data_IF_423861291524
#
_entry.id   IF_423861291524
#
_cell.length_a   1.000
_cell.length_b   1.000
_cell.length_c   1.000
_cell.angle_alpha   90.00
_cell.angle_beta   90.00
_cell.angle_gamma   90.00
#
_symmetry.space_group_name_H-M   'P 1'
#
loop_
_entity.id
_entity.type
_entity.pdbx_description
1 polymer ?
#
# COMPACT_ATOMS: atom_id res chain seq x y z
N UNK A 1 7.61 -23.52 -9.77
CA UNK A 1 6.06 -23.10 -10.49
C UNK A 1 7.02 -22.70 -11.78
N UNK A 2 6.35 -22.60 -13.01
CA UNK A 2 6.78 -21.46 -14.31
C UNK A 2 6.15 -20.60 -13.67
N UNK A 3 6.80 -19.64 -13.71
CA UNK A 3 5.34 -18.53 -13.87
C UNK A 3 5.35 -18.10 -15.15
N UNK A 4 4.67 -18.32 -15.77
CA UNK A 4 4.28 -17.63 -17.25
C UNK A 4 4.29 -16.31 -17.06
N UNK A 5 5.46 -15.70 -17.62
CA UNK A 5 5.32 -13.78 -17.48
C UNK A 5 4.03 -13.43 -17.88
N UNK A 6 4.07 -12.52 -17.39
CA UNK A 6 2.57 -11.77 -17.49
C UNK A 6 2.59 -10.77 -18.47
N UNK A 7 1.60 -11.78 -19.82
CA UNK A 7 1.85 -11.07 -21.54
C UNK A 7 1.47 -9.74 -21.45
N UNK A 8 0.75 -8.76 -20.28
CA UNK A 8 0.12 -7.63 -20.15
C UNK A 8 0.02 -7.54 -18.60
N UNK A 9 0.01 -6.10 -18.44
CA UNK A 9 0.29 -5.37 -17.17
C UNK A 9 -0.69 -4.44 -16.88
N UNK A 10 -2.33 -4.16 -16.35
CA UNK A 10 -2.90 -2.88 -16.73
C UNK A 10 -2.39 -2.03 -15.85
N UNK A 11 -2.66 -0.76 -15.49
CA UNK A 11 -2.18 0.24 -15.06
C UNK A 11 -3.32 1.05 -14.50
N UNK A 12 -3.14 1.38 -12.84
CA UNK A 12 -3.95 2.22 -12.22
C UNK A 12 -5.19 3.11 -13.20
N UNK A 13 -4.64 3.57 -14.16
CA UNK A 13 -5.66 4.96 -14.64
C UNK A 13 -6.30 4.15 -16.51
N UNK A 14 -6.48 2.98 -16.25
CA UNK A 14 -7.21 2.19 -16.75
C UNK A 14 -6.45 1.75 -18.20
N UNK A 15 -5.03 2.10 -18.60
CA UNK A 15 -4.29 1.82 -19.68
C UNK A 15 -3.84 0.07 -19.46
N UNK A 16 -2.82 -0.19 -20.71
CA UNK A 16 -2.39 -1.79 -20.83
C UNK A 16 -1.21 -1.75 -21.16
N UNK A 17 -0.18 -2.01 -20.43
CA UNK A 17 1.00 -2.02 -20.67
C UNK A 17 1.12 -3.78 -21.28
N UNK A 18 1.76 -3.72 -22.10
CA UNK A 18 2.47 -4.92 -23.31
C UNK A 18 3.28 -4.98 -23.68
N UNK A 19 3.80 -6.02 -22.96
CA UNK A 19 5.75 -6.90 -23.08
C UNK A 19 5.57 -7.67 -24.11
N UNK A 20 6.71 -7.34 -24.98
CA UNK A 20 6.78 -8.78 -26.48
C UNK A 20 8.55 -9.02 -25.41
N UNK A 21 8.72 -9.80 -25.18
CA UNK A 21 10.40 -10.07 -24.86
C UNK A 21 10.81 -11.80 -25.35
N UNK A 22 11.67 -11.63 -26.09
CA UNK A 22 12.71 -12.43 -27.00
C UNK A 22 13.79 -12.97 -26.01
N UNK A 23 14.16 -12.06 -24.90
CA UNK A 23 15.24 -12.60 -24.12
C UNK A 23 16.72 -11.67 -24.63
N UNK A 24 16.68 -11.24 -26.24
CA UNK A 24 17.38 -10.20 -26.47
C UNK A 24 16.91 -8.75 -26.55
N UNK A 25 15.81 -8.45 -26.23
CA UNK A 25 15.48 -7.08 -26.64
C UNK A 25 13.76 -7.62 -25.77
N UNK A 26 12.90 -6.17 -25.19
CA UNK A 26 12.01 -6.03 -24.49
C UNK A 26 11.67 -5.25 -25.59
N UNK A 27 10.04 -5.29 -25.68
CA UNK A 27 9.05 -4.12 -26.61
C UNK A 27 8.04 -4.28 -25.77
N UNK A 28 7.79 -2.70 -25.24
CA UNK A 28 6.61 -2.61 -24.67
C UNK A 28 6.27 -1.16 -25.12
N UNK A 29 4.60 -1.96 -25.31
CA UNK A 29 3.55 -0.96 -25.82
C UNK A 29 2.57 -0.81 -24.74
N UNK A 30 1.70 0.60 -24.75
CA UNK A 30 0.75 1.34 -23.84
C UNK A 30 0.07 1.22 -24.87
N UNK A 31 -1.05 0.33 -24.38
CA UNK A 31 -2.61 -0.44 -24.99
C UNK A 31 -1.79 -0.50 -26.72
N UNK A 32 -1.92 0.04 -27.12
CA UNK A 32 -1.39 0.36 -28.82
C UNK A 32 -0.09 0.87 -29.74
N UNK A 33 -0.21 1.69 -28.78
CA UNK A 33 1.19 2.70 -28.66
C UNK A 33 2.41 1.96 -28.37
N UNK A 34 3.21 2.29 -29.45
CA UNK A 34 4.56 1.56 -29.06
C UNK A 34 5.88 2.38 -28.21
N UNK A 35 5.87 2.47 -26.65
CA UNK A 35 6.52 2.94 -25.95
C UNK A 35 8.02 2.96 -25.86
N UNK A 36 8.91 1.80 -26.14
CA UNK A 36 9.86 1.73 -25.57
C UNK A 36 10.37 0.41 -26.35
N UNK A 37 11.37 0.24 -26.68
CA UNK A 37 11.98 -0.99 -27.43
C UNK A 37 13.73 -0.78 -26.48
N UNK A 38 14.40 -1.81 -26.05
CA UNK A 38 15.01 -2.24 -24.78
C UNK A 38 16.40 -3.37 -25.38
N UNK A 39 17.14 -3.16 -25.75
CA UNK A 39 18.19 -4.20 -25.66
C UNK A 39 18.76 -4.68 -24.40
N UNK A 40 18.97 -6.17 -24.21
CA UNK A 40 19.19 -6.61 -23.03
C UNK A 40 21.12 -6.40 -24.04
N UNK A 41 21.75 -6.35 -22.70
CA UNK A 41 23.13 -6.52 -22.64
C UNK A 41 23.90 -7.40 -21.16
N UNK A 42 23.62 -8.20 -20.99
CA UNK A 42 24.20 -9.00 -19.66
C UNK A 42 22.91 -8.28 -19.11
N UNK A 43 23.33 -7.60 -17.71
CA UNK A 43 22.48 -7.41 -16.84
C UNK A 43 21.64 -5.83 -17.36
N UNK A 44 21.98 -4.91 -18.43
CA UNK A 44 22.20 -3.68 -18.19
C UNK A 44 20.64 -4.24 -19.51
N UNK A 45 19.89 -3.18 -19.36
CA UNK A 45 18.62 -2.71 -20.31
C UNK A 45 19.29 -1.41 -21.17
N UNK A 46 19.61 -1.26 -22.10
CA UNK A 46 19.48 -0.35 -23.42
C UNK A 46 18.72 0.10 -24.38
N UNK A 47 17.65 1.14 -23.72
CA UNK A 47 16.60 1.67 -24.82
C UNK A 47 17.62 2.50 -25.99
N UNK A 48 16.40 1.83 -27.19
CA UNK A 48 16.85 2.40 -28.25
C UNK A 48 16.09 3.59 -28.81
N UNK A 49 16.67 4.66 -29.19
CA UNK A 49 16.28 5.95 -29.72
C UNK A 49 15.37 6.14 -28.71
N UNK A 50 15.49 6.45 -27.22
CA UNK A 50 14.57 7.11 -26.10
C UNK A 50 14.63 8.85 -26.16
N UNK A 51 13.92 9.33 -26.59
CA UNK A 51 13.79 10.51 -26.00
C UNK A 51 13.61 11.28 -24.76
N UNK A 52 14.33 12.39 -24.43
CA UNK A 52 14.61 12.67 -22.94
C UNK A 52 13.50 12.93 -22.31
N UNK A 53 12.33 13.58 -23.60
CA UNK A 53 10.73 13.94 -22.54
C UNK A 53 9.89 12.86 -23.00
N UNK A 54 10.67 11.83 -23.37
CA UNK A 54 9.56 10.58 -23.29
C UNK A 54 10.01 9.63 -21.90
N UNK A 55 11.18 10.15 -21.78
CA UNK A 55 11.60 8.90 -20.42
C UNK A 55 11.09 8.37 -19.77
N UNK A 56 10.22 9.70 -18.78
CA UNK A 56 9.48 9.23 -17.31
C UNK A 56 8.45 8.14 -18.12
N UNK A 57 7.70 8.68 -18.83
CA UNK A 57 6.64 7.32 -18.91
C UNK A 57 7.26 5.91 -19.54
N UNK A 58 8.27 6.18 -20.51
CA UNK A 58 9.13 4.80 -20.78
C UNK A 58 9.85 3.73 -19.59
N UNK A 59 10.60 4.65 -18.89
CA UNK A 59 11.37 4.33 -18.03
C UNK A 59 10.61 3.61 -16.52
N UNK A 60 9.43 4.54 -16.13
CA UNK A 60 8.67 3.86 -15.43
C UNK A 60 7.67 2.79 -15.85
N UNK A 61 7.46 2.71 -16.92
CA UNK A 61 6.85 1.62 -17.53
C UNK A 61 7.80 -0.01 -17.72
N UNK A 62 9.05 0.15 -18.08
CA UNK A 62 10.02 -0.43 -18.34
C UNK A 62 10.44 -1.49 -16.74
N UNK A 63 10.13 -0.19 -15.27
CA UNK A 63 10.14 -0.55 -14.22
C UNK A 63 9.51 -1.18 -13.87
N UNK A 64 8.18 -1.14 -14.08
CA UNK A 64 7.10 -1.94 -13.51
C UNK A 64 6.89 -3.13 -13.96
N UNK A 65 7.10 -3.09 -15.56
CA UNK A 65 7.26 -4.52 -16.24
C UNK A 65 7.70 -5.20 -15.60
N UNK A 66 9.45 -4.65 -15.76
CA UNK A 66 10.11 -5.98 -14.64
C UNK A 66 10.27 -6.22 -13.52
N UNK A 67 9.80 -5.50 -12.57
CA UNK A 67 9.76 -5.00 -11.01
C UNK A 67 8.53 -6.34 -10.74
N UNK A 68 7.41 -6.26 -11.36
CA UNK A 68 6.21 -6.87 -11.33
C UNK A 68 6.10 -8.37 -11.81
N UNK A 69 6.65 -8.80 -13.22
CA UNK A 69 7.01 -9.70 -13.13
C UNK A 69 8.60 -10.66 -13.07
N UNK A 70 9.02 -10.25 -12.08
CA UNK A 70 10.23 -10.86 -11.19
C UNK A 70 10.27 -9.74 -9.97
N UNK A 71 9.46 -10.37 -8.78
CA UNK A 71 9.83 -10.09 -6.70
C UNK A 71 10.86 -10.17 -6.62
N UNK A 72 11.63 -10.92 -7.04
CA UNK A 72 13.49 -11.06 -6.41
C UNK A 72 14.21 -9.96 -7.42
N UNK A 73 13.90 -9.36 -8.47
CA UNK A 73 14.42 -8.22 -9.00
C UNK A 73 14.75 -7.20 -7.98
N UNK A 74 15.84 -6.90 -7.73
CA UNK A 74 16.12 -5.82 -6.75
C UNK A 74 16.12 -4.22 -7.32
N UNK A 75 16.96 -4.06 -8.84
CA UNK A 75 16.73 -3.37 -9.95
C UNK A 75 16.60 -3.31 -11.21
N UNK A 76 16.34 -2.45 -11.92
CA UNK A 76 16.28 -2.51 -13.36
C UNK A 76 17.91 -1.20 -13.81
N UNK A 77 19.13 -2.01 -14.30
CA UNK A 77 20.32 -1.45 -14.92
C UNK A 77 20.16 -0.88 -16.19
N UNK A 78 20.26 0.52 -16.29
CA UNK A 78 20.19 0.98 -17.57
C UNK A 78 21.57 1.22 -18.34
N UNK A 79 21.46 1.63 -19.60
CA UNK A 79 22.20 2.72 -20.14
C UNK A 79 21.62 3.80 -20.86
N UNK A 80 21.56 4.99 -20.62
CA UNK A 80 20.91 5.85 -21.43
C UNK A 80 22.07 6.81 -22.47
N UNK A 81 21.97 7.29 -23.13
CA UNK A 81 22.93 8.64 -23.95
C UNK A 81 22.39 9.89 -23.37
N UNK A 82 21.36 9.89 -22.76
CA UNK A 82 20.75 11.14 -21.99
C UNK A 82 20.25 10.90 -21.12
N UNK A 83 20.19 11.94 -19.78
CA UNK A 83 18.77 11.81 -18.69
C UNK A 83 18.44 12.87 -18.69
N UNK A 84 17.02 12.93 -18.27
CA UNK A 84 16.26 14.18 -18.11
C UNK A 84 16.40 14.14 -16.77
N UNK A 85 16.88 15.28 -16.34
CA UNK A 85 17.16 15.75 -14.44
C UNK A 85 16.04 15.24 -13.76
N UNK A 86 14.80 15.29 -14.19
CA UNK A 86 13.19 15.18 -13.35
C UNK A 86 13.30 13.74 -12.86
N UNK A 87 13.98 12.69 -13.70
CA UNK A 87 14.33 11.13 -13.12
C UNK A 87 14.99 10.85 -12.12
N UNK A 88 15.98 11.84 -11.74
CA UNK A 88 17.16 11.76 -10.46
C UNK A 88 16.42 12.49 -9.56
N UNK A 89 15.91 14.16 -10.03
CA UNK A 89 14.79 14.85 -8.95
C UNK A 89 13.49 13.97 -8.25
N UNK A 90 13.12 12.84 -9.15
CA UNK A 90 11.96 11.70 -8.37
C UNK A 90 12.53 10.96 -8.01
N UNK A 91 13.68 10.36 -8.06
CA UNK A 91 14.28 9.37 -7.61
C UNK A 91 14.04 7.88 -7.77
N UNK A 92 13.18 8.11 -9.43
CA UNK A 92 12.81 6.99 -9.81
C UNK A 92 14.11 6.41 -10.60
N UNK A 93 15.05 6.95 -11.36
CA UNK A 93 16.50 6.78 -11.41
C UNK A 93 17.47 7.08 -10.44
N UNK A 94 18.57 6.33 -10.08
CA UNK A 94 19.26 6.79 -9.23
C UNK A 94 21.21 6.53 -9.92
N UNK A 95 21.87 7.04 -9.26
CA UNK A 95 23.66 6.60 -10.07
C UNK A 95 24.15 7.69 -10.85
N UNK A 96 24.99 7.47 -11.72
CA UNK A 96 25.68 8.43 -12.21
C UNK A 96 26.43 7.76 -13.76
N UNK A 97 26.93 8.45 -14.50
CA UNK A 97 27.26 8.13 -15.82
C UNK A 97 26.73 6.68 -16.34
N UNK A 98 27.46 5.71 -16.24
CA UNK A 98 27.36 4.59 -16.78
C UNK A 98 26.55 3.58 -15.31
N UNK A 99 26.27 4.11 -14.55
CA UNK A 99 25.98 3.12 -13.70
C UNK A 99 24.32 3.30 -12.83
N UNK A 100 23.62 3.98 -14.04
CA UNK A 100 22.13 4.39 -14.20
C UNK A 100 21.47 3.08 -13.80
N UNK A 101 20.03 3.29 -12.48
CA UNK A 101 19.63 2.49 -12.45
C UNK A 101 18.31 2.50 -11.64
N UNK A 102 17.26 1.96 -12.01
CA UNK A 102 16.00 1.91 -11.57
C UNK A 102 15.89 1.04 -9.84
N UNK A 103 16.01 1.42 -8.66
CA UNK A 103 16.13 0.45 -7.79
C UNK A 103 14.50 0.04 -7.41
N UNK A 104 14.44 -1.07 -6.75
CA UNK A 104 12.65 -1.21 -6.48
C UNK A 104 12.26 -1.15 -5.37
N UNK A 105 12.97 -0.88 -4.23
CA UNK A 105 12.69 -0.14 -3.01
C UNK A 105 12.21 1.38 -3.62
N UNK A 106 13.48 2.02 -4.14
CA UNK A 106 12.81 3.49 -4.53
C UNK A 106 11.33 3.47 -5.43
N UNK A 107 11.28 2.50 -6.69
CA UNK A 107 10.14 2.62 -7.40
C UNK A 107 8.83 2.42 -6.56
N UNK A 108 9.02 1.56 -5.67
CA UNK A 108 7.70 1.75 -4.73
C UNK A 108 7.23 2.37 -3.92
N UNK A 109 8.40 3.54 -3.41
CA UNK A 109 8.42 4.33 -2.67
C UNK A 109 7.26 6.07 -3.65
N UNK A 110 7.39 5.52 -5.39
CA UNK A 110 6.96 6.55 -5.74
C UNK A 110 4.93 6.61 -5.45
N UNK A 111 4.14 7.49 -5.32
CA UNK A 111 3.36 7.95 -5.05
C UNK A 111 2.13 7.69 -5.66
N UNK A 112 2.59 7.58 -7.50
CA UNK A 112 1.93 8.31 -8.54
C UNK A 112 2.68 6.66 -9.34
N UNK A 113 1.62 5.75 -10.36
CA UNK A 113 0.42 5.90 -9.92
C UNK A 113 -0.30 5.24 -8.59
N UNK A 114 -0.15 5.21 -7.78
CA UNK A 114 -0.98 3.89 -6.54
C UNK A 114 -1.66 4.61 -6.39
N UNK A 115 -1.48 6.10 -5.77
CA UNK A 115 -2.52 7.05 -5.08
C UNK A 115 -3.61 7.78 -5.60
N UNK A 116 -4.82 7.41 -5.76
CA UNK A 116 -6.08 8.09 -6.19
C UNK A 116 -6.31 9.53 -6.06
N UNK A 117 -5.68 9.63 -4.67
CA UNK A 117 -6.10 11.54 -4.35
C UNK A 117 -4.30 11.57 -3.88
N UNK A 118 -4.08 13.04 -3.51
CA UNK A 118 -3.38 13.89 -3.40
C UNK A 118 -2.92 13.03 -2.00
N UNK A 119 -2.07 12.72 -1.15
CA UNK A 119 -1.60 12.11 -0.05
C UNK A 119 -1.43 13.41 0.76
N UNK A 120 -1.09 12.77 1.98
CA UNK A 120 -1.02 13.88 2.99
C UNK A 120 0.25 14.53 3.33
N UNK A 121 0.97 13.92 2.75
CA UNK A 121 2.54 14.64 2.59
C UNK A 121 2.51 15.89 2.74
N UNK A 122 2.05 16.95 1.61
CA UNK A 122 2.26 18.12 1.40
C UNK A 122 1.50 19.47 2.17
N UNK A 123 0.55 18.23 3.39
CA UNK A 123 -0.08 19.14 4.53
C UNK A 123 0.82 19.84 5.83
N UNK A 124 0.76 21.33 5.44
CA UNK A 124 1.80 21.79 6.71
C UNK A 124 1.39 21.81 7.98
N UNK A 125 2.92 21.21 8.84
CA UNK A 125 3.04 20.91 9.51
C UNK A 125 2.60 21.91 11.05
N UNK A 126 1.18 21.77 11.72
CA UNK A 126 0.95 22.86 12.49
C UNK A 126 0.46 21.65 13.46
N UNK A 127 1.62 22.14 15.13
CA UNK A 127 0.98 21.31 16.54
C UNK A 127 -0.54 21.95 17.47
N UNK A 128 -1.08 20.59 17.51
CA UNK A 128 -2.45 20.84 18.11
C UNK A 128 -2.06 19.89 19.73
N UNK A 129 -2.99 19.89 20.45
CA UNK A 129 -3.01 19.43 21.67
C UNK A 129 -4.19 18.48 21.92
N UNK A 130 -3.93 17.29 21.81
CA UNK A 130 -5.19 16.39 21.86
C UNK A 130 -5.59 16.54 22.99
N UNK A 131 -6.94 15.88 23.52
CA UNK A 131 -7.67 16.18 25.11
C UNK A 131 -7.04 15.14 26.31
N UNK A 132 -6.21 14.20 25.52
CA UNK A 132 -5.56 13.62 26.52
C UNK A 132 -4.35 13.74 27.20
N UNK A 133 -3.83 15.46 26.71
CA UNK A 133 -2.82 16.03 26.81
C UNK A 133 -1.18 15.77 26.15
N UNK A 134 -1.74 14.70 24.76
CA UNK A 134 -0.66 14.93 24.35
C UNK A 134 -0.93 16.05 23.25
N UNK A 135 0.89 16.52 22.69
CA UNK A 135 0.92 17.37 21.35
C UNK A 135 0.93 16.68 20.24
N UNK A 136 0.71 16.62 19.52
CA UNK A 136 0.53 16.02 17.99
C UNK A 136 0.74 16.91 16.62
N UNK A 137 1.02 16.60 15.26
CA UNK A 137 0.35 17.61 14.17
C UNK A 137 -0.81 17.35 13.86
N UNK A 138 -1.54 18.90 13.50
CA UNK A 138 -2.90 18.92 12.90
C UNK A 138 -2.98 17.88 11.63
N UNK A 139 -3.92 16.64 11.43
CA UNK A 139 -4.05 16.05 10.70
C UNK A 139 -4.62 16.60 9.01
N UNK A 140 -4.40 16.34 7.81
CA UNK A 140 -4.83 17.10 6.90
C UNK A 140 -6.09 16.47 6.74
N UNK A 141 -7.24 16.77 6.14
CA UNK A 141 -8.61 16.75 5.66
C UNK A 141 -8.53 15.58 4.95
N UNK A 142 -10.07 14.83 5.69
CA UNK A 142 -9.96 13.31 5.13
C UNK A 142 -9.91 13.46 3.47
N UNK A 143 -9.86 12.24 3.10
CA UNK A 143 -9.70 12.59 1.40
C UNK A 143 -11.15 11.26 1.32
N UNK A 144 -11.71 11.21 0.16
CA UNK A 144 -13.29 10.64 -0.03
C UNK A 144 -12.76 10.05 -1.63
N UNK A 145 -13.63 9.02 -1.84
CA UNK A 145 -13.35 8.09 -2.93
C UNK A 145 -12.48 6.88 -2.67
N UNK A 146 -12.28 6.52 -4.08
CA UNK A 146 -11.02 5.07 -4.21
C UNK A 146 -9.36 6.32 -3.68
N UNK A 147 -8.60 5.51 -2.82
CA UNK A 147 -7.09 6.59 -2.28
C UNK A 147 -6.10 5.72 -3.34
N UNK A 148 -6.15 4.56 -2.89
CA UNK A 148 -5.36 3.83 -3.51
C UNK A 148 -5.68 2.30 -4.41
N UNK A 149 -5.14 2.08 -5.63
CA UNK A 149 -5.27 1.13 -6.60
C UNK A 149 -4.00 0.65 -6.78
N UNK A 150 -3.54 -1.24 -7.35
CA UNK A 150 -2.00 -1.89 -7.80
C UNK A 150 -3.26 -2.93 -8.03
N UNK A 151 -2.69 -3.60 -9.54
CA UNK A 151 -3.01 -4.85 -9.55
C UNK A 151 -1.55 -5.32 -9.20
N UNK A 152 -2.17 -6.39 -8.09
CA UNK A 152 -1.55 -7.71 -7.90
C UNK A 152 -1.12 -8.90 -9.12
N UNK A 153 0.23 -8.35 -9.58
CA UNK A 153 0.53 -9.06 -10.23
C UNK A 153 0.49 -10.81 -9.96
N UNK A 154 0.90 -11.36 -8.62
CA UNK A 154 0.75 -12.93 -8.44
C UNK A 154 -0.33 -12.69 -8.60
N UNK A 155 -1.71 -12.31 -7.80
CA UNK A 155 -3.02 -12.72 -8.30
C UNK A 155 -3.54 -12.71 -9.10
N UNK A 156 -3.03 -11.89 -10.29
CA UNK A 156 -3.77 -11.73 -11.40
C UNK A 156 -4.97 -10.46 -10.98
N UNK A 157 -5.55 -10.13 -10.11
CA UNK A 157 -6.64 -9.24 -9.88
C UNK A 157 -6.43 -7.53 -9.16
N UNK A 158 -6.87 -7.10 -9.17
CA UNK A 158 -6.47 -5.15 -8.39
C UNK A 158 -7.13 -5.54 -7.26
N UNK A 159 -6.46 -4.94 -6.03
CA UNK A 159 -6.76 -4.27 -5.11
C UNK A 159 -6.92 -3.02 -5.32
N UNK A 160 -7.62 -2.34 -4.11
CA UNK A 160 -8.20 -1.49 -3.95
C UNK A 160 -8.64 -0.96 -3.12
N UNK A 161 -8.35 0.30 -2.48
CA UNK A 161 -8.86 1.17 -0.90
C UNK A 161 -9.90 2.41 -1.38
N UNK A 162 -10.79 2.25 -0.84
CA UNK A 162 -11.85 3.19 -1.10
C UNK A 162 -12.08 3.61 0.04
N UNK A 163 -12.37 4.93 0.87
CA UNK A 163 -12.74 5.49 1.82
C UNK A 163 -14.33 4.93 2.20
N UNK A 164 -14.97 4.22 3.11
CA UNK A 164 -16.31 3.90 3.60
C UNK A 164 -17.44 4.57 3.02
N UNK A 165 -18.15 4.71 2.65
CA UNK A 165 -19.12 5.78 2.45
C UNK A 165 -20.41 4.61 3.23
N UNK A 166 -21.14 6.11 4.37
CA UNK A 166 -22.13 5.70 5.05
C UNK A 166 -23.32 5.07 4.57
N UNK A 167 -23.73 5.48 3.30
CA UNK A 167 -25.23 5.01 2.85
C UNK A 167 -24.75 4.21 2.10
N UNK A 168 -23.93 4.06 1.62
CA UNK A 168 -23.67 2.52 0.57
C UNK A 168 -23.17 1.45 1.47
N UNK A 169 -22.15 1.91 2.47
CA UNK A 169 -21.61 0.52 3.09
C UNK A 169 -22.39 0.06 4.40
N UNK A 170 -22.98 1.00 4.65
CA UNK A 170 -23.71 0.64 6.41
C UNK A 170 -24.54 -0.87 6.46
N UNK A 171 -25.05 -1.39 5.47
CA UNK A 171 -25.53 -2.68 5.79
C UNK A 171 -24.43 -3.46 5.34
N UNK A 172 -23.24 -3.28 4.60
CA UNK A 172 -22.23 -4.52 4.57
C UNK A 172 -21.39 -4.25 5.72
N UNK A 173 -21.15 -3.02 6.37
CA UNK A 173 -20.35 -3.16 7.89
C UNK A 173 -21.30 -4.03 8.60
N UNK A 174 -22.34 -3.66 8.75
CA UNK A 174 -23.43 -4.24 9.56
C UNK A 174 -23.44 -5.67 9.63
N UNK A 175 -23.46 -6.31 8.36
CA UNK A 175 -23.54 -7.77 8.00
C UNK A 175 -22.30 -7.99 8.72
N UNK A 176 -21.19 -7.70 8.27
CA UNK A 176 -19.80 -7.90 8.58
C UNK A 176 -19.62 -7.91 10.02
N UNK A 177 -20.02 -7.15 10.87
CA UNK A 177 -19.89 -7.25 12.09
C UNK A 177 -20.39 -8.08 13.41
N UNK A 178 -21.58 -8.42 12.34
CA UNK A 178 -22.53 -9.36 13.12
C UNK A 178 -22.16 -10.64 12.92
N UNK A 179 -21.06 -11.18 11.88
CA UNK A 179 -20.77 -12.35 11.83
C UNK A 179 -20.22 -12.97 12.67
N UNK A 180 -20.24 -14.11 13.49
CA UNK A 180 -20.00 -14.99 14.96
C UNK A 180 -18.76 -14.55 14.87
N UNK A 181 -17.55 -14.76 13.43
CA UNK A 181 -16.09 -15.04 13.54
C UNK A 181 -15.74 -13.43 13.80
N UNK A 182 -16.23 -12.58 13.49
CA UNK A 182 -15.99 -10.60 13.53
C UNK A 182 -16.36 -10.62 14.80
N UNK A 183 -17.56 -10.78 15.21
CA UNK A 183 -17.80 -10.53 16.66
C UNK A 183 -16.94 -10.63 17.73
N UNK A 184 -16.22 -12.04 17.53
CA UNK A 184 -15.23 -12.87 18.48
C UNK A 184 -14.46 -12.08 18.72
N UNK A 185 -14.10 -10.94 18.34
CA UNK A 185 -12.31 -10.22 17.92
C UNK A 185 -12.84 -8.70 18.00
N UNK A 186 -13.81 -8.00 17.73
CA UNK A 186 -14.80 -6.77 17.49
C UNK A 186 -15.43 -6.23 18.47
N UNK A 187 -16.02 -7.51 18.89
CA UNK A 187 -17.24 -7.49 19.84
C UNK A 187 -18.01 -5.96 19.74
N UNK A 188 -18.12 -5.54 18.22
CA UNK A 188 -19.35 -4.17 17.46
C UNK A 188 -20.51 -4.98 17.08
N UNK A 189 -21.11 -6.33 17.56
CA UNK A 189 -22.42 -6.52 17.43
C UNK A 189 -23.23 -5.41 17.21
N UNK A 190 -24.81 -5.59 16.75
CA UNK A 190 -25.63 -4.49 16.96
C UNK A 190 -26.12 -4.35 15.62
N UNK A 191 -27.37 -3.61 15.62
CA UNK A 191 -28.26 -3.23 14.45
C UNK A 191 -27.79 -2.05 13.78
N UNK A 192 -28.48 -1.84 13.02
CA UNK A 192 -28.08 -0.74 11.93
C UNK A 192 -27.68 1.20 12.69
N UNK A 193 -28.88 1.17 13.62
CA UNK A 193 -28.62 2.62 14.23
C UNK A 193 -27.66 2.46 14.75
N UNK A 194 -26.71 1.70 15.95
CA UNK A 194 -25.90 1.60 16.32
C UNK A 194 -24.64 2.16 15.50
N UNK A 195 -24.22 1.01 14.13
CA UNK A 195 -23.43 1.28 13.32
C UNK A 195 -23.57 2.18 12.96
N UNK A 196 -24.22 3.02 12.01
CA UNK A 196 -24.88 4.05 11.58
C UNK A 196 -24.12 5.21 12.51
N UNK A 197 -24.58 5.41 13.99
CA UNK A 197 -23.33 6.66 15.16
C UNK A 197 -22.47 6.15 14.97
N UNK A 198 -22.19 4.44 15.19
CA UNK A 198 -20.26 4.74 15.53
C UNK A 198 -19.56 4.87 13.88
N UNK A 199 -20.20 4.98 12.75
CA UNK A 199 -19.20 5.41 11.51
C UNK A 199 -19.36 7.09 11.64
N UNK A 200 -20.82 7.33 12.06
CA UNK A 200 -21.08 9.14 11.56
C UNK A 200 -19.94 9.32 12.45
N UNK A 201 -19.30 9.15 13.67
CA UNK A 201 -18.46 9.16 14.96
C UNK A 201 -17.20 9.38 14.48
N UNK A 202 -16.73 8.13 13.86
CA UNK A 202 -15.57 7.95 12.77
C UNK A 202 -15.38 8.84 11.69
N UNK A 203 -16.28 9.03 11.05
CA UNK A 203 -16.06 10.16 10.15
C UNK A 203 -15.70 11.37 10.42
N UNK A 204 -16.13 12.18 11.47
CA UNK A 204 -15.61 13.26 12.39
C UNK A 204 -14.24 13.34 12.99
N UNK A 205 -13.94 12.08 13.34
CA UNK A 205 -12.91 12.11 14.10
C UNK A 205 -11.52 12.29 13.16
N UNK A 206 -10.65 13.11 13.31
CA UNK A 206 -9.35 13.61 12.20
C UNK A 206 -8.18 12.36 12.32
N UNK A 207 -8.14 11.77 14.03
CA UNK A 207 -7.53 10.70 13.84
C UNK A 207 -7.90 9.54 12.89
N UNK A 208 -8.83 8.58 12.79
CA UNK A 208 -9.19 7.67 12.03
C UNK A 208 -9.59 7.82 10.60
N UNK A 209 -9.29 7.11 9.58
CA UNK A 209 -9.90 7.34 8.31
C UNK A 209 -10.26 5.58 8.10
N UNK A 210 -11.28 5.71 7.51
CA UNK A 210 -12.40 4.17 7.12
C UNK A 210 -12.08 3.83 5.83
N UNK A 211 -11.50 2.82 6.02
CA UNK A 211 -11.44 2.48 4.50
C UNK A 211 -12.42 1.08 4.35
N UNK A 212 -12.89 0.83 2.86
CA UNK A 212 -13.06 -0.27 2.36
C UNK A 212 -12.25 -0.90 1.48
N UNK A 213 -11.66 -2.05 1.46
CA UNK A 213 -10.76 -2.94 0.63
C UNK A 213 -11.78 -3.37 -0.61
N UNK A 214 -11.54 -3.14 -1.75
CA UNK A 214 -11.61 -4.02 -3.02
C UNK A 214 -10.70 -4.81 -3.42
N UNK A 215 -11.70 -6.20 -3.93
CA UNK A 215 -10.85 -7.05 -4.82
C UNK A 215 -11.61 -6.80 -6.44
N UNK A 216 -10.78 -6.55 -7.79
CA UNK A 216 -11.60 -6.25 -8.41
C UNK A 216 -12.76 -5.63 -8.45
N UNK A 217 -12.51 -4.34 -7.93
CA UNK A 217 -13.70 -3.53 -7.30
C UNK A 217 -14.92 -3.78 -6.35
N UNK A 218 -14.70 -5.76 -6.33
CA UNK A 218 -15.79 -6.35 -5.12
C UNK A 218 -15.49 -5.90 -3.45
N UNK A 219 -16.32 -5.12 -3.00
CA UNK A 219 -15.86 -4.99 -1.10
C UNK A 219 -16.00 -6.01 -0.98
N UNK A 220 -14.35 -6.16 0.04
CA UNK A 220 -14.30 -7.51 0.94
C UNK A 220 -14.09 -7.29 2.29
N UNK A 221 -13.60 -6.01 2.80
CA UNK A 221 -12.53 -5.70 4.03
C UNK A 221 -13.12 -4.32 4.49
N UNK A 222 -13.24 -3.76 5.98
CA UNK A 222 -13.05 -3.15 6.57
C UNK A 222 -11.84 -2.65 7.49
N UNK A 223 -11.19 -1.61 7.21
CA UNK A 223 -10.23 -1.10 7.94
C UNK A 223 -10.53 0.73 8.58
N UNK A 224 -9.54 0.53 9.71
CA UNK A 224 -9.22 1.63 10.19
C UNK A 224 -8.11 2.01 10.50
N UNK A 225 -7.38 2.94 9.75
CA UNK A 225 -6.25 3.50 9.79
C UNK A 225 -6.73 4.87 10.72
N UNK A 226 -5.32 5.06 11.70
CA UNK A 226 -5.75 5.89 12.68
C UNK A 226 -4.32 6.50 13.03
N UNK A 227 -4.10 7.28 13.39
CA UNK A 227 -2.61 7.70 13.81
C UNK A 227 -2.56 7.79 15.36
N UNK A 228 -1.33 6.86 15.62
CA UNK A 228 -1.02 6.11 16.93
C UNK A 228 -0.62 7.16 18.27
N UNK A 229 -0.60 7.68 17.47
CA UNK A 229 0.07 9.21 19.23
C UNK A 229 -1.00 9.27 19.43
N UNK A 230 -1.99 9.64 19.08
CA UNK A 230 -3.55 10.03 19.14
C UNK A 230 -4.38 8.74 20.00
N UNK A 231 -3.99 7.97 19.43
CA UNK A 231 -5.07 6.43 20.13
C UNK A 231 -4.29 5.79 21.01
N UNK A 232 -5.07 4.82 21.97
CA UNK A 232 -4.83 3.85 23.05
C UNK A 232 -3.66 2.90 23.02
N UNK A 233 -2.99 2.84 21.95
CA UNK A 233 -2.13 2.47 21.89
C UNK A 233 -0.93 3.11 22.03
N UNK A 234 -0.76 4.55 21.94
CA UNK A 234 0.07 4.87 22.22
C UNK A 234 1.27 5.12 23.39
N UNK A 235 -0.05 5.11 24.49
CA UNK A 235 1.63 5.09 25.85
C UNK A 235 1.90 3.39 26.11
N UNK A 236 2.01 2.66 25.18
CA UNK A 236 2.60 1.00 25.29
C UNK A 236 3.63 1.60 24.06
N UNK A 237 4.00 2.42 23.39
CA UNK A 237 5.40 2.49 23.04
C UNK A 237 6.17 3.78 22.63
N UNK A 238 7.19 3.53 22.31
CA UNK A 238 8.36 5.53 21.70
C UNK A 238 7.11 5.24 20.62
N UNK A 239 5.77 6.24 20.94
CA UNK A 239 5.13 6.57 19.21
C UNK A 239 6.00 7.87 18.41
N UNK A 240 6.18 8.23 17.03
CA UNK A 240 6.37 9.26 16.59
C UNK A 240 5.17 9.64 16.21
N UNK A 241 5.00 11.06 15.46
CA UNK A 241 3.79 12.22 15.39
C UNK A 241 3.33 11.70 14.16
N UNK A 242 3.94 11.03 13.06
CA UNK A 242 3.30 10.06 11.91
C UNK A 242 2.93 8.73 11.82
N UNK A 243 3.39 8.21 12.84
CA UNK A 243 3.03 6.85 13.11
C UNK A 243 1.72 6.77 12.92
N UNK A 244 1.27 5.27 12.27
CA UNK A 244 -0.14 4.88 11.98
C UNK A 244 -0.63 3.82 12.57
N UNK A 245 -1.76 3.64 12.86
CA UNK A 245 -2.13 1.86 13.31
C UNK A 245 -2.95 1.62 12.27
N UNK A 246 -3.30 0.56 12.55
CA UNK A 246 -4.40 -0.63 11.57
C UNK A 246 -4.76 -1.39 12.13
N UNK A 247 -6.66 -1.14 12.21
CA UNK A 247 -7.51 -2.46 12.72
C UNK A 247 -7.94 -2.59 11.57
N UNK A 248 -8.44 -3.82 11.45
CA UNK A 248 -8.67 -4.68 9.73
C UNK A 248 -10.18 -6.18 10.33
N UNK A 249 -11.00 -6.05 9.53
CA UNK A 249 -11.48 -7.22 9.04
C UNK A 249 -12.16 -7.52 7.63
N UNK A 250 -11.87 -9.06 7.77
CA UNK A 250 -12.38 -9.52 5.99
C UNK A 250 -13.61 -10.02 6.14
N UNK A 251 -14.94 -9.32 6.35
CA UNK A 251 -15.89 -9.60 6.26
C UNK A 251 -16.19 -10.62 4.82
N UNK A 252 -16.16 -10.46 4.05
CA UNK A 252 -16.25 -11.73 2.75
C UNK A 252 -15.85 -12.62 2.43
N UNK A 253 -16.05 -14.43 2.68
CA UNK A 253 -15.32 -15.31 3.56
C UNK A 253 -14.67 -15.88 1.75
N UNK A 254 -15.32 -15.52 0.77
CA UNK A 254 -14.28 -15.89 -0.50
C UNK A 254 -13.31 -15.09 -0.70
N UNK A 255 -12.44 -14.12 0.13
CA UNK A 255 -11.94 -13.33 -0.25
C UNK A 255 -10.58 -13.70 1.28
N UNK A 256 -10.76 -14.72 1.89
CA UNK A 256 -9.76 -15.44 2.85
C UNK A 256 -8.72 -16.24 2.07
N UNK A 257 -7.75 -16.09 2.80
CA UNK A 257 -6.64 -17.15 2.20
C UNK A 257 -5.39 -16.60 2.35
N UNK A 258 -4.06 -17.29 3.19
CA UNK A 258 -2.60 -16.60 2.93
C UNK A 258 -2.11 -15.71 2.00
N UNK A 259 -2.65 -15.93 0.55
CA UNK A 259 -2.30 -15.22 -0.27
C UNK A 259 -3.00 -14.08 -0.99
N UNK A 260 -4.39 -14.09 -0.66
CA UNK A 260 -5.02 -12.63 -0.14
C UNK A 260 -4.53 -11.78 0.98
N UNK A 261 -4.45 -12.63 2.09
CA UNK A 261 -3.89 -12.02 3.11
C UNK A 261 -2.59 -10.97 2.71
N UNK A 262 -1.65 -11.60 2.18
CA UNK A 262 -0.37 -10.74 1.85
C UNK A 262 -0.63 -9.81 0.97
N UNK A 263 -1.47 -9.61 -0.15
CA UNK A 263 -2.15 -8.87 -1.41
C UNK A 263 -2.85 -7.87 -0.41
N UNK A 264 -3.82 -7.93 0.27
CA UNK A 264 -4.64 -7.06 1.10
C UNK A 264 -3.69 -6.20 2.29
N UNK A 265 -2.81 -7.02 3.00
CA UNK A 265 -2.42 -6.40 4.42
C UNK A 265 -1.03 -5.44 3.40
N UNK A 266 -0.29 -5.98 2.49
CA UNK A 266 0.64 -5.29 1.78
C UNK A 266 0.44 -4.43 1.27
N UNK A 267 -0.81 -4.15 0.50
CA UNK A 267 -1.73 -3.23 -0.31
C UNK A 267 -1.87 -1.63 0.91
N UNK A 268 -2.14 -2.06 1.76
CA UNK A 268 -2.64 -0.89 3.37
C UNK A 268 -1.49 -0.65 3.62
N UNK A 269 -0.60 -1.46 4.05
CA UNK A 269 0.71 -0.62 4.42
C UNK A 269 1.09 0.05 3.26
N UNK A 270 1.11 -0.15 2.44
CA UNK A 270 1.72 0.16 1.03
C UNK A 270 1.63 2.08 1.24
N UNK A 271 0.08 1.38 0.82
CA UNK A 271 -0.77 3.07 0.54
C UNK A 271 -0.36 4.02 1.78
N UNK A 272 -0.61 3.38 3.23
CA UNK A 272 -0.28 4.40 4.42
C UNK A 272 1.25 5.12 4.57
N UNK A 273 2.15 4.21 4.08
CA UNK A 273 3.17 4.50 3.61
C UNK A 273 3.57 5.44 2.37
N UNK A 274 2.41 5.60 1.54
CA UNK A 274 2.48 6.10 0.53
C UNK A 274 1.89 7.57 0.09
N UNK A 275 0.80 7.65 1.38
CA UNK A 275 -0.13 8.71 1.95
C UNK A 275 0.87 9.80 2.33
N UNK A 276 2.07 9.60 3.17
CA UNK A 276 2.41 10.25 3.94
C UNK A 276 4.07 9.58 4.09
N UNK A 277 5.13 10.37 3.78
CA UNK A 277 6.22 9.70 3.67
C UNK A 277 7.14 9.75 4.99
N UNK A 278 6.49 10.91 5.80
CA UNK A 278 6.46 10.93 7.38
C UNK A 278 6.44 9.66 8.14
N UNK A 279 5.38 8.94 7.96
CA UNK A 279 4.95 7.74 8.68
C UNK A 279 5.76 6.74 7.83
N UNK A 280 6.95 6.63 9.35
CA UNK A 280 7.99 5.66 9.58
C UNK A 280 7.63 3.78 10.20
N UNK A 281 6.64 4.11 10.60
CA UNK A 281 6.09 2.94 11.24
C UNK A 281 4.49 3.01 11.30
N UNK A 282 4.05 1.57 10.39
CA UNK A 282 2.31 0.68 10.79
C UNK A 282 2.95 -0.11 11.89
N UNK A 283 1.65 0.10 13.28
CA UNK A 283 1.65 -0.74 13.87
C UNK A 283 0.07 -1.47 13.91
N UNK A 284 -0.05 -2.36 14.72
CA UNK A 284 -1.37 -3.12 14.90
C UNK A 284 -1.19 -3.59 16.48
N UNK A 285 -2.25 -4.29 16.99
CA UNK A 285 -2.33 -4.53 18.18
C UNK A 285 -3.02 -6.01 18.23
N UNK A 286 -3.09 -7.02 17.30
CA UNK A 286 -3.93 -8.17 17.87
C UNK A 286 -3.87 -9.03 19.19
N UNK A 287 -4.92 -9.82 19.19
CA UNK A 287 -4.88 -10.66 20.66
C UNK A 287 -3.09 -11.23 20.77
N UNK A 288 -2.74 -11.10 21.65
CA UNK A 288 -1.67 -12.72 21.36
C UNK A 288 -1.76 -13.66 21.60
N UNK A 289 -2.87 -14.33 21.85
CA UNK A 289 -3.35 -15.43 21.11
C UNK A 289 -3.84 -16.11 19.79
N UNK A 290 -3.48 -14.71 18.62
CA UNK A 290 -4.12 -15.14 17.54
C UNK A 290 -3.13 -15.50 16.32
N UNK A 291 -2.65 -16.04 16.72
CA UNK A 291 -1.08 -16.61 16.22
C UNK A 291 -1.13 -16.75 14.86
N UNK A 292 -2.71 -17.12 13.62
CA UNK A 292 -2.26 -16.93 12.96
C UNK A 292 -2.51 -15.85 12.22
N UNK A 293 -3.00 -14.36 12.46
CA UNK A 293 -2.75 -13.22 12.54
C UNK A 293 -1.19 -12.89 12.39
N UNK A 294 -0.51 -13.03 13.56
CA UNK A 294 0.43 -12.96 14.18
C UNK A 294 1.28 -13.12 12.87
N UNK A 295 1.34 -14.67 12.42
CA UNK A 295 2.13 -15.24 11.31
C UNK A 295 1.75 -14.82 9.50
N UNK A 296 0.42 -14.12 9.80
CA UNK A 296 0.41 -13.53 8.50
C UNK A 296 1.31 -12.26 8.82
N UNK A 297 1.14 -11.61 9.38
CA UNK A 297 1.87 -10.03 9.58
C UNK A 297 3.47 -10.35 9.84
N UNK A 298 3.78 -11.11 10.47
CA UNK A 298 5.34 -11.57 9.75
C UNK A 298 5.63 -12.22 8.44
N UNK A 299 4.87 -12.72 7.97
CA UNK A 299 4.93 -13.05 6.59
C UNK A 299 4.87 -12.06 5.79
N UNK A 300 4.78 -10.94 6.09
CA UNK A 300 4.61 -9.90 5.06
C UNK A 300 5.58 -8.08 5.94
N UNK A 301 6.51 -8.82 7.08
CA UNK A 301 7.53 -8.22 7.62
C UNK A 301 7.42 -7.48 9.14
N UNK A 302 6.37 -7.41 9.23
CA UNK A 302 6.30 -7.25 10.73
C UNK A 302 6.90 -7.70 12.04
N UNK A 303 7.46 -7.24 12.91
CA UNK A 303 7.77 -7.90 14.13
C UNK A 303 6.83 -7.47 15.28
N UNK A 304 6.63 -8.63 16.13
CA UNK A 304 6.44 -8.23 17.48
C UNK A 304 7.18 -8.03 18.15
N UNK A 305 7.17 -6.73 18.64
CA UNK A 305 7.87 -5.82 19.28
C UNK A 305 7.96 -5.96 20.52
N UNK A 306 6.46 -6.38 21.29
CA UNK A 306 6.53 -7.18 22.79
C UNK A 306 4.72 -7.39 23.00
N UNK A 307 4.37 -7.80 24.05
CA UNK A 307 3.31 -8.15 24.41
C UNK A 307 2.92 -6.83 25.73
N UNK A 308 1.57 -6.45 25.48
CA UNK A 308 0.97 -5.53 26.74
C UNK A 308 -0.48 -6.13 27.03
N UNK A 309 -1.03 -5.11 28.39
CA UNK A 309 -2.30 -5.57 28.91
C UNK A 309 -3.08 -4.55 28.04
N UNK A 310 -4.40 -4.89 27.58
CA UNK A 310 -5.84 -3.71 27.48
C UNK A 310 -6.72 -3.97 28.60
N UNK A 311 -7.27 -3.06 28.94
CA UNK A 311 -8.55 -4.17 29.82
C UNK A 311 -9.43 -5.43 29.30
N UNK A 312 -9.53 -5.18 28.29
CA UNK A 312 -10.23 -6.44 27.63
C UNK A 312 -9.48 -7.72 26.55
N UNK A 313 -8.12 -6.78 26.50
CA UNK A 313 -7.31 -7.86 26.06
C UNK A 313 -5.47 -8.15 26.47
N UNK A 314 -5.07 -9.62 26.19
CA UNK A 314 -3.76 -9.15 26.09
C UNK A 314 -3.25 -9.00 24.67
N UNK A 315 -2.56 -8.41 24.25
CA UNK A 315 -2.09 -7.38 22.94
C UNK A 315 -0.50 -7.82 22.69
N UNK A 316 -0.19 -8.20 21.14
CA UNK A 316 0.81 -8.17 20.81
C UNK A 316 1.05 -6.94 19.70
N UNK A 317 1.99 -6.08 20.38
CA UNK A 317 2.39 -5.16 18.95
C UNK A 317 3.54 -5.58 18.29
N UNK A 318 2.45 -5.24 16.78
CA UNK A 318 3.01 -6.05 15.60
C UNK A 318 3.45 -4.32 14.96
N UNK A 319 4.75 -4.14 14.63
CA UNK A 319 5.28 -2.89 14.10
C UNK A 319 5.80 -3.67 12.52
N UNK A 320 5.66 -2.64 11.85
CA UNK A 320 6.12 -2.42 10.20
C UNK A 320 6.95 -1.42 10.07
N UNK A 321 8.59 -1.26 10.23
CA UNK A 321 8.90 0.27 9.81
C UNK A 321 8.88 0.69 8.13
N UNK A 322 9.35 1.49 7.68
CA UNK A 322 9.13 1.65 6.54
C UNK A 322 10.18 1.38 6.00
N UNK A 323 11.56 1.35 6.19
CA UNK A 323 12.69 1.00 5.74
C UNK A 323 12.44 -0.64 5.13
N UNK A 324 11.78 -1.55 6.14
CA UNK A 324 12.12 -2.64 5.95
C UNK A 324 10.98 -3.58 5.25
N UNK A 325 9.81 -1.86 4.78
CA UNK A 325 8.69 -2.57 3.91
C UNK A 325 9.89 -2.45 2.37
N UNK A 326 10.48 -1.43 1.79
CA UNK A 326 10.96 -1.25 0.77
C UNK A 326 12.13 -2.07 0.61
N UNK A 327 12.60 -2.14 1.56
CA UNK A 327 14.51 -3.01 1.58
C UNK A 327 13.66 -4.48 1.32
N UNK A 328 12.73 -4.95 1.85
CA UNK A 328 12.07 -6.02 1.41
C UNK A 328 11.36 -6.15 0.81
N UNK A 329 10.66 -5.88 0.03
CA UNK A 329 9.82 -5.51 -0.86
C UNK A 329 9.33 -6.01 -1.66
N UNK A 330 8.39 -6.99 -1.78
CA UNK A 330 7.47 -8.15 -2.03
C UNK A 330 6.65 -7.76 -3.33
N UNK A 331 6.06 -6.46 -3.32
CA UNK A 331 5.05 -6.09 -4.20
C UNK A 331 5.43 -6.50 -5.36
N UNK A 332 4.38 -7.10 -6.07
CA UNK A 332 3.99 -7.78 -7.75
C UNK A 332 2.94 -6.62 -7.93
#
# INVERSE_FOLDING_TARGET
>A
MSSDRLAHLPLPDGRRLVGRDDGASLALHLDERALLRARRQGRLMVPLELAVEEQAEALWALAYWCLANDTQLQAVCLQLDSVDPALLASGLLVGEGADLRIERGSFWQLPRPFLRTAGSAGYPQQMVMHPTGRRHPRRAPKPAGEVYRRFDATLGAWISLRTLDIDEDLERFNRWQNTARVAAFWQEEGDLTKHRRYLEELAVDPRVLTLIGCFDDQPFAYYEAYWAKEDRIAPFFDVDDYDRGIHMLVGEESHRGPHKVASWLSALTHYLFLDDPRTQRVVAEPRADNARMIGHMQAQGYHKAKEFDFPHKRAALMVQSREVFFERCRLA
#
